data_IF_846510921249
#
_entry.id   IF_846510921249
#
_cell.length_a   1.000
_cell.length_b   1.000
_cell.length_c   1.000
_cell.angle_alpha   90.00
_cell.angle_beta   90.00
_cell.angle_gamma   90.00
#
_symmetry.space_group_name_H-M   'P 1'
#
loop_
_entity.id
_entity.type
_entity.pdbx_description
1 polymer ?
#
# COMPACT_ATOMS: atom_id res chain seq x y z
N UNK A 1 -20.44 14.51 14.39
CA UNK A 1 -20.49 15.92 15.67
C UNK A 1 -20.24 15.29 16.96
N UNK A 2 -19.62 14.05 17.47
CA UNK A 2 -18.97 13.93 18.69
C UNK A 2 -17.28 14.36 18.13
N UNK A 3 -17.25 13.63 16.84
CA UNK A 3 -15.43 13.88 16.16
C UNK A 3 -15.48 15.61 16.52
N UNK A 4 -16.30 15.69 16.07
CA UNK A 4 -15.85 18.07 15.66
C UNK A 4 -15.95 18.98 16.86
N UNK A 5 -16.37 18.11 18.10
CA UNK A 5 -16.23 18.52 19.45
C UNK A 5 -14.92 18.19 19.99
N UNK A 6 -14.76 17.15 20.11
CA UNK A 6 -13.63 17.00 20.31
C UNK A 6 -12.05 17.37 19.65
N UNK A 7 -12.51 17.14 18.09
CA UNK A 7 -11.43 18.25 17.76
C UNK A 7 -11.38 19.51 18.11
N UNK A 8 -12.16 20.48 18.23
CA UNK A 8 -12.58 21.53 18.61
C UNK A 8 -11.75 21.86 20.16
N UNK A 9 -12.20 20.96 21.13
CA UNK A 9 -11.37 21.47 22.35
C UNK A 9 -9.80 20.46 22.41
N UNK A 10 -9.42 19.83 21.38
CA UNK A 10 -7.62 19.37 21.24
C UNK A 10 -7.15 20.80 20.17
N UNK A 11 -8.16 21.02 19.77
CA UNK A 11 -7.62 22.43 18.80
C UNK A 11 -6.84 24.15 19.97
N UNK A 12 -7.55 24.05 21.12
CA UNK A 12 -7.16 25.22 21.42
C UNK A 12 -5.73 25.37 22.42
N UNK A 13 -4.69 24.08 22.28
CA UNK A 13 -3.69 24.02 22.65
C UNK A 13 -2.75 23.53 22.14
N UNK A 14 -2.95 23.24 20.48
CA UNK A 14 -1.70 23.69 19.87
C UNK A 14 -1.64 24.22 18.32
N UNK A 15 -0.94 25.34 18.08
CA UNK A 15 -1.19 26.47 17.31
C UNK A 15 -0.80 25.66 15.59
N UNK A 16 -1.72 25.31 15.12
CA UNK A 16 -2.34 25.15 13.68
C UNK A 16 -3.70 25.19 13.28
N UNK A 17 -3.53 26.50 13.11
CA UNK A 17 -4.95 26.99 12.88
C UNK A 17 -5.51 26.16 11.33
N UNK A 18 -6.04 25.04 11.24
CA UNK A 18 -6.61 24.66 10.44
C UNK A 18 -7.82 24.78 9.54
N UNK A 19 -7.72 25.21 8.64
CA UNK A 19 -8.73 26.41 7.67
C UNK A 19 -9.96 25.39 7.84
N UNK A 20 -11.12 26.00 7.19
CA UNK A 20 -12.36 25.18 6.61
C UNK A 20 -11.77 24.24 5.43
N UNK A 21 -11.04 24.69 4.59
CA UNK A 21 -10.97 24.02 3.91
C UNK A 21 -9.79 23.02 3.75
N UNK A 22 -8.65 22.86 4.52
CA UNK A 22 -8.12 21.90 5.32
C UNK A 22 -8.78 21.11 5.43
N UNK A 23 -9.97 21.03 6.33
CA UNK A 23 -10.70 20.23 7.53
C UNK A 23 -11.36 19.62 6.21
N UNK A 24 -12.20 20.14 4.87
CA UNK A 24 -12.59 19.68 4.11
C UNK A 24 -11.82 18.59 3.27
N UNK A 25 -10.44 19.08 2.89
CA UNK A 25 -9.51 18.12 2.47
C UNK A 25 -9.34 16.87 2.95
N UNK A 26 -9.28 16.71 3.84
CA UNK A 26 -9.14 15.59 5.03
C UNK A 26 -10.06 14.64 5.03
N UNK A 27 -11.23 15.51 5.01
CA UNK A 27 -12.93 14.06 5.19
C UNK A 27 -12.47 13.89 3.65
N UNK A 28 -12.40 14.27 2.66
CA UNK A 28 -11.88 13.90 0.99
C UNK A 28 -11.26 12.77 1.00
N UNK A 29 -10.02 13.16 1.58
CA UNK A 29 -8.89 12.41 1.64
C UNK A 29 -9.48 10.81 2.53
N UNK A 30 -9.95 11.03 3.79
CA UNK A 30 -10.29 9.71 4.80
C UNK A 30 -11.38 9.03 4.13
N UNK A 31 -12.37 9.39 3.36
CA UNK A 31 -13.32 8.36 2.22
C UNK A 31 -12.59 8.17 1.31
N UNK A 32 -11.42 8.84 0.29
CA UNK A 32 -10.64 8.20 -0.49
C UNK A 32 -9.97 7.02 0.49
N UNK A 33 -9.22 7.37 0.78
CA UNK A 33 -8.55 6.10 1.69
C UNK A 33 -8.88 5.00 1.82
N UNK A 34 -10.05 4.69 2.37
CA UNK A 34 -11.26 3.70 2.41
C UNK A 34 -11.41 3.17 1.22
N UNK A 35 -11.85 3.82 0.21
CA UNK A 35 -11.61 3.29 -0.87
C UNK A 35 -11.05 3.15 -2.40
N UNK A 36 -9.72 3.53 -2.08
CA UNK A 36 -8.53 3.48 -2.71
C UNK A 36 -8.14 1.77 -2.76
N UNK A 37 -8.12 1.12 -2.04
CA UNK A 37 -7.87 -0.58 -1.88
C UNK A 37 -9.04 -2.07 -2.82
N UNK A 38 -10.32 -0.58 -2.35
CA UNK A 38 -11.47 -1.39 -3.55
C UNK A 38 -11.09 -1.21 -5.00
N UNK A 39 -10.38 -0.06 -5.03
CA UNK A 39 -10.37 0.58 -7.00
C UNK A 39 -8.60 -0.16 -7.07
N UNK A 40 -8.27 -0.78 -6.26
CA UNK A 40 -7.18 -1.69 -6.41
C UNK A 40 -7.77 -3.09 -6.85
N UNK A 41 -8.34 -3.68 -6.19
CA UNK A 41 -8.52 -4.88 -6.04
C UNK A 41 -9.66 -5.11 -7.33
N UNK A 42 -10.34 -4.44 -7.44
CA UNK A 42 -11.26 -3.81 -9.18
C UNK A 42 -10.29 -4.25 -10.07
N UNK A 43 -9.40 -3.54 -10.34
CA UNK A 43 -8.39 -3.48 -11.22
C UNK A 43 -7.67 -4.59 -11.31
N UNK A 44 -7.42 -5.41 -10.17
CA UNK A 44 -7.19 -6.71 -10.28
C UNK A 44 -7.50 -7.16 -10.68
N UNK A 45 -9.00 -7.65 -10.55
CA UNK A 45 -10.53 -8.63 -10.93
C UNK A 45 -10.51 -8.28 -12.48
N UNK A 46 -10.40 -7.49 -12.68
CA UNK A 46 -10.27 -7.21 -14.26
C UNK A 46 -9.49 -7.96 -15.06
N UNK A 47 -7.99 -7.58 -14.50
CA UNK A 47 -6.79 -8.46 -15.00
C UNK A 47 -7.46 -10.35 -14.97
N UNK A 48 -7.50 -10.45 -13.70
CA UNK A 48 -8.37 -12.06 -13.57
C UNK A 48 -9.12 -12.73 -14.85
N UNK A 49 -10.05 -11.07 -14.87
CA UNK A 49 -11.35 -11.43 -15.54
C UNK A 49 -10.62 -11.19 -17.29
N UNK A 50 -9.54 -10.88 -17.54
CA UNK A 50 -9.20 -10.97 -18.99
C UNK A 50 -8.47 -11.91 -19.46
N UNK A 51 -7.61 -12.63 -18.52
CA UNK A 51 -7.19 -13.61 -18.39
C UNK A 51 -8.44 -15.18 -18.65
N UNK A 52 -9.41 -15.16 -18.13
CA UNK A 52 -10.67 -16.57 -17.62
C UNK A 52 -11.40 -15.93 -18.81
N UNK A 53 -12.06 -14.51 -19.51
CA UNK A 53 -12.94 -14.23 -20.94
C UNK A 53 -11.94 -14.71 -21.77
N UNK A 54 -10.29 -14.24 -22.41
CA UNK A 54 -9.86 -14.74 -23.26
C UNK A 54 -9.81 -16.45 -23.61
N UNK A 55 -9.06 -17.03 -22.00
CA UNK A 55 -9.50 -18.39 -21.83
C UNK A 55 -10.57 -19.37 -22.32
N UNK A 56 -11.91 -18.59 -22.02
CA UNK A 56 -13.14 -19.31 -22.26
C UNK A 56 -13.40 -18.74 -23.59
N UNK A 57 -13.01 -17.34 -24.42
CA UNK A 57 -13.84 -17.33 -25.69
C UNK A 57 -12.80 -17.59 -26.71
N UNK A 58 -11.87 -18.77 -26.75
CA UNK A 58 -10.68 -19.01 -27.32
C UNK A 58 -11.21 -20.38 -28.50
N UNK A 59 -12.69 -20.77 -27.81
CA UNK A 59 -13.30 -21.76 -28.58
C UNK A 59 -13.94 -21.08 -29.70
N UNK A 60 -14.67 -19.84 -29.85
CA UNK A 60 -15.74 -19.33 -29.90
C UNK A 60 -14.64 -18.77 -31.33
N UNK A 61 -13.71 -17.51 -30.78
CA UNK A 61 -13.43 -16.65 -31.76
C UNK A 61 -12.02 -16.58 -32.03
N UNK A 62 -11.79 -16.12 -33.30
CA UNK A 62 -10.11 -16.36 -34.05
C UNK A 62 -9.09 -15.71 -33.07
N UNK A 63 -7.95 -16.40 -33.06
CA UNK A 63 -7.31 -16.52 -32.39
C UNK A 63 -6.66 -14.94 -32.56
N UNK A 64 -6.54 -14.35 -33.77
CA UNK A 64 -6.31 -12.64 -34.00
C UNK A 64 -6.84 -11.77 -32.82
N UNK A 65 -8.35 -12.20 -32.94
CA UNK A 65 -9.22 -11.06 -31.64
C UNK A 65 -8.61 -11.56 -30.19
N UNK A 66 -8.03 -12.61 -29.79
CA UNK A 66 -8.33 -12.74 -28.08
C UNK A 66 -7.21 -11.69 -27.79
N UNK A 67 -6.37 -10.91 -27.93
CA UNK A 67 -5.05 -10.02 -27.44
C UNK A 67 -5.75 -8.85 -27.51
N UNK A 68 -6.65 -8.42 -28.56
CA UNK A 68 -7.37 -7.32 -28.58
C UNK A 68 -7.99 -7.29 -27.07
N UNK A 69 -9.23 -8.36 -26.80
CA UNK A 69 -9.95 -8.46 -25.39
C UNK A 69 -8.95 -8.54 -24.31
N UNK A 70 -8.14 -9.53 -24.19
CA UNK A 70 -7.00 -8.93 -23.10
C UNK A 70 -6.65 -7.58 -22.92
N UNK A 71 -5.97 -7.19 -23.88
CA UNK A 71 -5.81 -6.04 -24.27
C UNK A 71 -6.51 -4.82 -23.97
N UNK A 72 -7.77 -4.69 -24.07
CA UNK A 72 -8.94 -4.33 -23.28
C UNK A 72 -9.39 -4.02 -21.96
N UNK A 73 -9.04 -5.51 -21.18
CA UNK A 73 -9.82 -5.62 -20.18
C UNK A 73 -7.97 -5.19 -18.90
N UNK A 74 -6.99 -5.34 -19.59
CA UNK A 74 -5.98 -4.59 -19.32
C UNK A 74 -5.93 -2.75 -19.44
N UNK A 75 -6.06 -2.75 -20.59
CA UNK A 75 -6.50 -0.86 -20.14
C UNK A 75 -7.36 -0.43 -19.53
N UNK A 76 -8.06 -0.79 -19.51
CA UNK A 76 -9.74 -0.48 -18.13
C UNK A 76 -8.78 -0.73 -16.78
N UNK A 77 -8.91 -2.06 -16.58
CA UNK A 77 -7.90 -2.13 -15.18
C UNK A 77 -6.74 -1.19 -15.47
N UNK A 78 -5.45 -0.88 -15.89
CA UNK A 78 -4.54 -0.07 -15.28
C UNK A 78 -4.77 1.55 -15.30
N UNK A 79 -6.30 1.91 -16.77
CA UNK A 79 -6.64 2.86 -16.03
C UNK A 79 -7.61 3.31 -14.76
N UNK A 80 -7.98 2.25 -14.28
CA UNK A 80 -8.62 2.13 -12.69
C UNK A 80 -7.43 2.45 -11.58
N UNK A 81 -6.13 1.74 -12.10
CA UNK A 81 -5.00 2.04 -11.18
C UNK A 81 -4.08 3.00 -11.22
N UNK A 82 -4.27 3.44 -12.21
CA UNK A 82 -3.32 4.90 -12.23
C UNK A 82 -4.03 6.33 -12.29
N UNK A 83 -5.11 6.43 -12.27
CA UNK A 83 -6.48 7.25 -11.85
C UNK A 83 -6.40 7.38 -10.02
N UNK A 84 -6.62 6.19 -9.24
CA UNK A 84 -6.22 5.76 -8.14
C UNK A 84 -5.05 6.56 -7.58
N UNK A 85 -4.06 6.15 -8.31
CA UNK A 85 -2.85 6.75 -7.71
C UNK A 85 -2.18 8.05 -8.25
N UNK A 86 -2.85 9.17 -9.49
CA UNK A 86 -2.64 10.13 -9.48
C UNK A 86 -3.70 10.80 -8.26
N UNK A 87 -4.86 10.40 -7.81
CA UNK A 87 -5.64 11.01 -7.35
C UNK A 87 -4.96 11.27 -5.54
N UNK A 88 -3.92 9.49 -5.99
CA UNK A 88 -3.42 9.24 -3.93
C UNK A 88 -2.37 10.41 -3.97
N UNK A 89 -1.50 10.76 -4.98
CA UNK A 89 -0.49 11.56 -5.16
C UNK A 89 -1.07 12.71 -4.80
N UNK A 90 -1.78 13.20 -5.62
CA UNK A 90 -2.36 14.87 -4.97
C UNK A 90 -2.44 15.05 -3.57
N UNK A 91 -3.30 14.27 -3.08
CA UNK A 91 -3.56 14.45 -1.86
C UNK A 91 -2.11 14.61 -0.95
N UNK A 92 -1.27 13.75 -1.24
CA UNK A 92 0.01 13.49 -0.04
C UNK A 92 0.52 14.93 -0.96
N UNK A 93 1.01 15.31 -1.99
CA UNK A 93 1.85 16.46 -1.91
C UNK A 93 1.17 17.70 -1.08
N UNK A 94 -0.22 17.90 -1.03
CA UNK A 94 -1.36 19.18 -0.72
C UNK A 94 -0.87 19.01 0.75
N UNK A 95 -1.15 17.80 1.54
CA UNK A 95 -0.73 17.70 3.11
C UNK A 95 0.67 17.94 3.41
N UNK A 96 1.83 17.80 2.40
CA UNK A 96 3.00 17.71 2.42
C UNK A 96 3.70 19.13 2.58
N UNK A 97 2.90 20.20 1.85
CA UNK A 97 2.99 21.42 1.58
C UNK A 97 2.35 22.10 2.29
N UNK A 98 1.50 21.42 3.48
CA UNK A 98 0.62 22.31 4.58
C UNK A 98 1.00 21.84 5.90
N UNK A 99 2.33 20.79 5.90
CA UNK A 99 2.74 20.48 7.24
C UNK A 99 1.89 19.15 7.67
N UNK A 100 0.24 19.24 6.94
CA UNK A 100 -0.36 18.23 7.16
C UNK A 100 0.05 17.00 7.72
N UNK A 101 1.24 16.50 8.01
CA UNK A 101 1.62 15.14 7.51
C UNK A 101 0.82 13.48 8.43
N UNK A 102 0.06 14.22 10.00
CA UNK A 102 -0.37 13.28 10.33
C UNK A 102 -1.71 12.73 9.64
N UNK A 103 -1.79 13.17 8.52
CA UNK A 103 -3.29 12.62 8.05
C UNK A 103 -3.40 11.68 6.47
N UNK A 104 -1.77 11.39 6.51
CA UNK A 104 -1.30 10.41 5.06
C UNK A 104 -0.19 9.45 5.93
N UNK A 105 -0.10 8.30 5.37
CA UNK A 105 0.76 7.07 5.54
C UNK A 105 2.50 8.07 5.57
N UNK A 106 2.92 7.95 6.91
CA UNK A 106 4.34 8.43 7.40
C UNK A 106 5.44 7.52 6.76
N UNK A 107 4.74 6.22 6.68
CA UNK A 107 5.87 4.59 6.25
C UNK A 107 6.04 4.78 5.24
N UNK A 108 5.11 5.48 3.85
CA UNK A 108 5.08 5.06 2.50
C UNK A 108 5.32 6.39 1.74
N UNK A 109 5.31 7.70 2.06
CA UNK A 109 5.72 8.68 1.85
C UNK A 109 7.06 9.68 2.85
N UNK A 110 7.26 8.95 3.90
CA UNK A 110 8.60 9.33 4.76
C UNK A 110 8.16 10.57 5.70
N UNK A 111 9.02 10.62 7.14
CA UNK A 111 8.47 11.68 7.92
C UNK A 111 8.65 13.48 7.80
N UNK A 112 8.02 14.25 8.31
CA UNK A 112 8.22 15.83 7.73
C UNK A 112 9.80 15.92 8.11
N UNK A 113 10.09 17.02 7.67
CA UNK A 113 11.55 17.70 7.46
C UNK A 113 12.02 17.61 8.86
N UNK A 114 11.18 17.61 9.84
CA UNK A 114 11.26 18.78 11.09
C UNK A 114 11.13 18.09 12.33
N UNK A 115 10.50 16.25 12.04
CA UNK A 115 10.46 15.11 12.64
C UNK A 115 11.86 15.09 13.41
N UNK A 116 11.52 15.02 15.20
CA UNK A 116 12.37 14.05 16.09
C UNK A 116 12.53 13.06 15.99
N UNK A 117 11.64 12.30 15.77
CA UNK A 117 12.39 11.23 15.56
C UNK A 117 12.77 10.29 14.56
N UNK A 118 13.51 11.66 13.59
CA UNK A 118 14.16 10.67 12.42
C UNK A 118 15.03 9.93 11.94
N UNK A 119 15.70 9.71 13.29
CA UNK A 119 16.36 8.13 13.93
C UNK A 119 15.51 7.53 13.59
N UNK A 120 14.42 6.92 14.28
CA UNK A 120 13.69 5.81 14.54
C UNK A 120 12.91 5.32 13.37
N UNK A 121 12.52 6.71 12.00
CA UNK A 121 12.17 6.33 10.54
C UNK A 121 13.22 6.02 9.89
N UNK A 122 14.48 6.14 9.91
CA UNK A 122 15.85 5.83 9.33
C UNK A 122 15.90 4.56 8.85
N UNK A 123 15.98 4.32 10.96
CA UNK A 123 16.29 2.43 11.26
C UNK A 123 15.02 1.79 10.52
N UNK A 124 13.63 1.99 11.04
CA UNK A 124 12.58 1.50 10.39
C UNK A 124 12.59 1.30 9.15
N UNK A 125 13.16 2.08 8.38
CA UNK A 125 13.16 2.72 6.48
C UNK A 125 14.20 1.37 6.21
N UNK A 126 15.17 1.49 6.76
CA UNK A 126 16.18 0.35 6.13
C UNK A 126 15.92 -0.60 6.15
N UNK A 127 14.94 -1.03 7.80
CA UNK A 127 14.55 -2.62 7.90
C UNK A 127 13.33 -2.63 7.10
N UNK A 128 12.76 -2.28 6.51
CA UNK A 128 11.29 -1.94 5.34
C UNK A 128 12.37 -2.57 4.37
N UNK A 129 13.32 -2.43 3.83
CA UNK A 129 14.03 -2.62 2.81
C UNK A 129 14.41 -4.35 2.83
N UNK A 130 14.96 -4.51 4.08
CA UNK A 130 15.62 -5.87 4.24
C UNK A 130 14.22 -6.85 4.36
N UNK A 131 13.24 -6.09 4.54
CA UNK A 131 12.15 -7.35 4.62
C UNK A 131 11.12 -7.53 3.11
N UNK A 132 11.51 -6.58 2.95
CA UNK A 132 11.41 -6.29 1.28
C UNK A 132 11.68 -7.43 0.43
N UNK A 133 13.05 -7.43 0.72
CA UNK A 133 14.29 -7.98 0.05
C UNK A 133 14.12 -9.39 0.40
N UNK A 134 13.78 -9.88 1.98
CA UNK A 134 13.68 -10.88 2.63
C UNK A 134 12.22 -11.74 1.77
N UNK A 135 10.97 -11.08 1.73
CA UNK A 135 10.06 -11.46 1.21
C UNK A 135 10.46 -11.90 -0.41
N UNK A 136 10.96 -11.17 -1.48
CA UNK A 136 11.23 -12.03 -2.33
C UNK A 136 12.30 -12.92 -2.40
N UNK A 137 13.16 -13.01 -1.79
CA UNK A 137 13.98 -14.34 -1.50
C UNK A 137 13.13 -15.50 -1.23
N UNK A 138 12.52 -15.21 -0.39
CA UNK A 138 11.25 -16.12 0.08
C UNK A 138 9.79 -16.69 -0.71
N UNK A 139 9.65 -15.61 -2.11
CA UNK A 139 9.46 -16.38 -3.12
C UNK A 139 10.04 -16.82 -3.65
N UNK A 140 10.86 -16.59 -4.20
CA UNK A 140 12.69 -17.58 -5.18
C UNK A 140 12.70 -19.02 -4.24
N UNK A 141 12.31 -18.83 -3.12
CA UNK A 141 12.74 -20.60 -2.85
C UNK A 141 11.91 -21.17 -2.91
N UNK A 142 10.44 -20.47 -2.68
CA UNK A 142 8.86 -21.64 -2.68
C UNK A 142 9.00 -21.53 -4.70
N UNK A 143 9.57 -21.14 -5.27
CA UNK A 143 9.34 -21.06 -6.58
C UNK A 143 10.50 -22.45 -6.80
N UNK A 144 11.86 -22.22 -6.80
CA UNK A 144 12.32 -23.23 -6.60
C UNK A 144 11.94 -24.55 -6.21
N UNK A 145 11.32 -24.40 -5.35
CA UNK A 145 10.94 -26.03 -4.59
C UNK A 145 9.68 -26.57 -4.96
N UNK A 146 8.99 -25.58 -5.61
CA UNK A 146 7.66 -25.59 -6.37
C UNK A 146 8.01 -26.65 -7.92
N UNK A 147 9.37 -25.81 -8.71
CA UNK A 147 9.46 -26.14 -10.23
C UNK A 147 10.73 -27.40 -10.06
N UNK A 148 11.75 -27.17 -9.24
CA UNK A 148 12.61 -28.46 -9.68
C UNK A 148 12.32 -29.69 -7.98
N UNK A 149 11.75 -29.58 -7.21
CA UNK A 149 11.20 -30.49 -6.06
C UNK A 149 9.96 -31.04 -6.10
N UNK A 150 9.12 -30.30 -7.17
CA UNK A 150 7.44 -30.68 -7.25
C UNK A 150 6.77 -30.28 -5.66
N UNK A 151 7.60 -29.77 -4.68
CA UNK A 151 6.95 -29.71 -3.16
C UNK A 151 6.22 -28.40 -3.49
N UNK A 152 5.03 -28.08 -4.28
CA UNK A 152 4.21 -27.08 -3.90
C UNK A 152 3.19 -27.27 -2.74
N UNK A 153 3.07 -27.78 -2.54
CA UNK A 153 2.01 -28.57 -0.85
C UNK A 153 2.91 -28.26 -0.16
N UNK A 154 3.58 -28.92 0.24
CA UNK A 154 4.92 -28.62 2.00
C UNK A 154 5.37 -27.11 1.67
N UNK A 155 5.81 -26.99 0.19
CA UNK A 155 6.38 -25.57 -0.03
C UNK A 155 5.88 -23.91 0.80
N UNK A 156 4.56 -24.34 1.05
CA UNK A 156 3.82 -22.92 1.68
C UNK A 156 4.57 -22.66 3.05
N UNK A 157 5.34 -23.44 3.97
CA UNK A 157 5.80 -23.19 4.87
C UNK A 157 7.19 -22.03 5.22
N UNK A 158 8.07 -21.86 4.04
CA UNK A 158 8.74 -21.06 4.20
C UNK A 158 8.03 -19.72 4.61
N UNK A 159 6.67 -19.23 3.64
CA UNK A 159 5.98 -17.92 3.82
C UNK A 159 5.75 -18.05 5.14
N UNK A 160 5.40 -18.84 6.40
CA UNK A 160 4.67 -18.79 7.70
C UNK A 160 6.45 -18.64 8.42
N UNK A 161 7.57 -19.08 7.28
CA UNK A 161 8.77 -18.80 8.60
C UNK A 161 9.11 -17.12 8.52
N UNK A 162 8.60 -16.63 7.30
CA UNK A 162 8.53 -15.23 5.87
C UNK A 162 7.92 -14.31 7.90
N UNK A 163 6.80 -14.81 7.86
CA UNK A 163 6.10 -13.96 8.89
C UNK A 163 6.33 -13.80 9.76
N UNK A 164 7.33 -14.70 10.73
CA UNK A 164 7.22 -14.93 12.02
C UNK A 164 8.49 -13.76 12.21
N UNK A 165 9.85 -14.30 10.65
CA UNK A 165 11.15 -13.09 10.51
C UNK A 165 10.34 -11.50 10.89
N UNK A 166 9.23 -11.48 9.68
CA UNK A 166 8.92 -9.98 10.16
C UNK A 166 8.21 -9.76 11.38
N UNK A 167 7.52 -10.24 12.47
CA UNK A 167 7.08 -9.83 13.78
C UNK A 167 8.13 -9.72 14.44
N UNK A 168 9.08 -10.67 14.44
CA UNK A 168 11.05 -10.30 15.22
C UNK A 168 10.87 -8.87 14.80
N UNK A 169 11.78 -8.45 13.38
CA UNK A 169 11.98 -7.31 12.98
C UNK A 169 10.72 -6.26 13.60
N UNK A 170 9.62 -6.36 13.51
CA UNK A 170 9.12 -5.49 14.41
C UNK A 170 9.28 -5.17 15.71
N UNK A 171 8.99 -6.22 16.02
CA UNK A 171 9.64 -5.92 17.81
C UNK A 171 10.96 -5.72 18.19
N UNK A 172 12.47 -5.53 17.54
CA UNK A 172 13.29 -5.62 17.37
C UNK A 172 13.39 -3.80 17.06
N UNK A 173 12.94 -3.22 16.48
CA UNK A 173 12.63 -2.26 15.98
C UNK A 173 12.17 -1.23 16.96
N UNK A 174 10.99 -1.91 17.47
CA UNK A 174 10.12 -1.05 19.10
C UNK A 174 10.61 -0.77 20.31
N UNK A 175 11.83 -1.81 20.23
CA UNK A 175 12.80 -1.70 21.95
C UNK A 175 13.93 -1.38 21.38
N UNK A 176 14.41 -1.31 19.93
CA UNK A 176 15.38 -0.46 19.89
C UNK A 176 15.47 1.30 20.07
N UNK A 177 13.85 1.74 19.29
CA UNK A 177 13.27 2.76 20.02
C UNK A 177 13.17 2.79 20.77
N UNK A 178 12.69 2.59 21.94
CA UNK A 178 12.55 3.12 23.58
C UNK A 178 13.66 2.67 24.23
N UNK A 179 14.70 2.27 23.95
CA UNK A 179 16.31 2.40 24.13
C UNK A 179 16.65 3.70 24.03
N UNK A 180 16.26 4.83 22.92
CA UNK A 180 16.99 5.53 22.83
C UNK A 180 16.53 6.91 22.83
N UNK A 181 15.65 6.65 23.77
CA UNK A 181 14.51 8.00 24.37
C UNK A 181 15.07 8.16 26.12
#
# INVERSE_FOLDING_TARGET
>A
MELLSELELKNSDENITLSKEDLETVEEYKKFSTIFPIVIAAGIIFYILGVGVTGGLSFMLPKSFLPFIFFSFVAAGTGLLAFAGIKKNYFIDYFKSKGLTQYYDVEEYGPPVDSKNKKYYRRKKSLGLFEDIMWIVIVIIYLYLGFFKGLWHPGWIVFLIGTIMSIIIKIAIEHSANNDI
#
